data_IF_483707796355
#
_entry.id   IF_483707796355
#
_cell.length_a   1.000
_cell.length_b   1.000
_cell.length_c   1.000
_cell.angle_alpha   90.00
_cell.angle_beta   90.00
_cell.angle_gamma   90.00
#
_symmetry.space_group_name_H-M   'P 1'
#
loop_
_entity.id
_entity.type
_entity.pdbx_description
1 polymer ?
#
# COMPACT_ATOMS: atom_id res chain seq x y z
N UNK A 1 -11.36 6.41 9.33
CA UNK A 1 -10.85 5.55 7.85
C UNK A 1 -9.89 6.80 7.18
N UNK A 2 -10.64 7.65 6.98
CA UNK A 2 -9.84 8.65 6.14
C UNK A 2 -8.50 8.77 6.37
N UNK A 3 -7.56 8.76 7.46
CA UNK A 3 -5.92 8.41 7.40
C UNK A 3 -5.72 7.30 6.89
N UNK A 4 -5.99 6.14 6.52
CA UNK A 4 -6.04 4.84 6.38
C UNK A 4 -6.13 4.85 4.75
N UNK A 5 -7.27 5.53 3.83
CA UNK A 5 -7.50 6.05 2.49
C UNK A 5 -6.39 6.57 1.74
N UNK A 6 -6.32 7.85 2.28
CA UNK A 6 -5.14 9.11 2.43
C UNK A 6 -3.79 8.16 2.48
N UNK A 7 -3.55 7.30 3.28
CA UNK A 7 -1.87 6.45 3.59
C UNK A 7 -1.82 5.80 1.92
N UNK A 8 -2.88 4.79 1.56
CA UNK A 8 -2.91 4.04 0.67
C UNK A 8 -3.28 4.60 -0.90
N UNK A 9 -3.65 6.25 -0.55
CA UNK A 9 -3.98 6.46 -2.55
C UNK A 9 -3.30 7.32 -2.68
N UNK A 10 -3.36 8.62 -1.31
CA UNK A 10 -2.47 9.59 -1.21
C UNK A 10 -0.92 9.87 -0.99
N UNK A 11 -0.66 8.44 0.15
CA UNK A 11 0.71 9.03 1.07
C UNK A 11 0.54 9.90 2.05
N UNK A 12 1.15 9.92 2.95
CA UNK A 12 1.02 10.85 3.89
C UNK A 12 1.98 11.09 4.52
N UNK A 13 2.46 12.44 5.42
CA UNK A 13 3.67 13.15 6.17
C UNK A 13 3.49 12.72 7.44
N UNK A 14 4.52 11.94 8.30
CA UNK A 14 4.25 11.42 10.04
C UNK A 14 5.36 12.20 10.28
N UNK A 15 5.50 13.49 11.18
CA UNK A 15 6.51 13.94 12.01
C UNK A 15 7.78 13.96 10.82
N UNK A 16 7.75 14.46 9.69
CA UNK A 16 8.40 14.79 8.68
C UNK A 16 8.78 13.85 7.89
N UNK A 17 8.56 12.43 7.80
CA UNK A 17 8.60 11.34 7.67
C UNK A 17 7.23 10.83 5.99
N UNK A 18 8.21 10.93 5.41
CA UNK A 18 6.66 10.13 4.06
C UNK A 18 6.39 9.00 4.19
N UNK A 19 5.30 8.24 4.02
CA UNK A 19 4.81 6.80 3.97
C UNK A 19 3.78 6.85 3.16
N UNK A 20 3.33 5.23 3.14
CA UNK A 20 2.16 5.20 2.19
C UNK A 20 2.63 5.28 0.54
N UNK A 21 1.51 5.58 0.04
CA UNK A 21 1.38 5.43 -1.46
C UNK A 21 1.50 4.17 -1.43
N UNK A 22 0.42 3.61 -2.24
CA UNK A 22 0.26 2.16 -2.70
C UNK A 22 -0.62 1.89 -3.91
N UNK A 23 -0.78 3.45 -4.50
CA UNK A 23 -1.62 3.16 -5.82
C UNK A 23 -1.79 4.90 -6.57
N UNK A 24 -1.28 5.30 -7.96
CA UNK A 24 -0.87 5.58 -8.64
C UNK A 24 -1.67 6.85 -9.55
N UNK A 25 -2.51 5.82 -9.32
CA UNK A 25 -3.90 6.25 -10.65
C UNK A 25 -4.69 7.34 -10.23
N UNK A 26 -5.04 7.89 -9.10
CA UNK A 26 -5.54 9.16 -8.38
C UNK A 26 -4.85 10.10 -9.01
N UNK A 27 -5.30 11.47 -9.46
CA UNK A 27 -4.65 12.19 -10.08
C UNK A 27 -4.67 13.45 -8.85
N UNK A 28 -3.52 14.20 -8.66
CA UNK A 28 -3.17 15.62 -7.84
C UNK A 28 -3.47 14.91 -6.63
N UNK A 29 -2.59 13.88 -6.23
CA UNK A 29 -2.29 13.47 -5.12
C UNK A 29 -1.15 14.05 -4.04
N UNK A 30 -0.76 13.77 -2.92
CA UNK A 30 0.37 14.98 -2.67
C UNK A 30 1.41 13.59 -2.73
N UNK A 31 1.05 12.19 -3.30
CA UNK A 31 2.42 11.24 -3.36
C UNK A 31 2.35 11.23 -5.01
N UNK A 32 4.14 10.76 -5.09
CA UNK A 32 4.50 10.72 -6.37
C UNK A 32 5.41 9.21 -6.25
N UNK A 33 5.44 8.87 -7.82
CA UNK A 33 6.46 8.09 -7.70
C UNK A 33 7.73 8.98 -8.55
N UNK A 34 8.80 8.58 -8.03
CA UNK A 34 10.30 8.98 -8.58
C UNK A 34 10.73 8.05 -9.81
N UNK A 35 10.28 8.56 -11.22
CA UNK A 35 10.80 7.82 -12.21
C UNK A 35 11.40 7.51 -12.70
N UNK A 36 11.70 5.92 -13.13
CA UNK A 36 12.63 5.68 -13.77
C UNK A 36 13.11 4.50 -12.39
N UNK A 37 12.29 4.35 -11.29
CA UNK A 37 12.65 3.38 -10.02
C UNK A 37 11.34 2.07 -10.26
N UNK A 38 10.52 2.63 -11.14
CA UNK A 38 9.78 1.10 -11.32
C UNK A 38 10.01 0.02 -11.26
N UNK A 39 10.00 -1.09 -10.19
CA UNK A 39 10.40 -2.75 -10.93
C UNK A 39 9.16 -3.35 -10.65
N UNK A 40 8.70 -4.28 -11.51
CA UNK A 40 7.77 -5.04 -11.74
C UNK A 40 7.95 -6.49 -11.03
N UNK A 41 7.12 -6.57 -9.68
CA UNK A 41 7.46 -7.62 -9.02
C UNK A 41 6.53 -9.05 -9.37
N UNK A 42 4.95 -9.05 -10.07
CA UNK A 42 5.19 -9.99 -10.25
C UNK A 42 3.75 -10.15 -11.55
N UNK A 43 3.19 -11.49 -12.57
CA UNK A 43 2.45 -11.27 -13.45
C UNK A 43 1.07 -10.79 -13.13
N UNK A 44 0.85 -10.35 -12.07
CA UNK A 44 -0.46 -9.89 -11.63
C UNK A 44 -0.36 -8.64 -11.46
N UNK A 45 0.80 -7.68 -12.20
CA UNK A 45 1.13 -6.29 -12.05
C UNK A 45 1.51 -5.31 -10.84
N UNK A 46 1.42 -6.26 -10.09
CA UNK A 46 2.46 -5.89 -8.36
C UNK A 46 3.44 -5.03 -9.10
N UNK A 47 4.02 -3.75 -8.85
CA UNK A 47 5.19 -3.53 -9.13
C UNK A 47 5.60 -2.60 -7.34
N UNK A 48 7.11 -2.21 -7.21
CA UNK A 48 7.64 -1.45 -6.78
C UNK A 48 8.23 -0.08 -7.43
N UNK A 49 8.14 1.05 -6.31
CA UNK A 49 8.90 2.19 -7.54
C UNK A 49 9.06 3.24 -5.85
N UNK A 50 9.97 3.84 -5.82
CA UNK A 50 10.58 4.92 -5.21
C UNK A 50 9.75 5.40 -5.01
N UNK A 51 9.23 6.46 -3.79
CA UNK A 51 8.09 7.22 -3.55
C UNK A 51 8.68 8.40 -2.49
N UNK A 52 8.01 9.81 -2.86
CA UNK A 52 7.89 10.91 -2.33
C UNK A 52 6.42 11.39 -1.94
N UNK A 53 5.81 12.36 -1.14
CA UNK A 53 5.03 12.45 -0.45
C UNK A 53 4.93 14.34 -0.20
N UNK A 54 4.35 15.01 -1.28
CA UNK A 54 4.61 16.34 -0.68
C UNK A 54 5.87 16.68 -0.83
N UNK A 55 6.73 15.96 -1.87
CA UNK A 55 8.39 16.46 -2.13
C UNK A 55 9.06 15.91 -1.15
N UNK A 56 8.74 15.59 0.02
CA UNK A 56 9.58 14.70 0.62
C UNK A 56 9.82 12.93 0.50
N UNK A 57 10.58 12.66 -0.02
CA UNK A 57 11.36 11.11 -0.34
C UNK A 57 11.15 10.19 0.86
N UNK A 58 10.34 9.39 0.73
CA UNK A 58 10.39 8.09 1.44
C UNK A 58 12.21 7.66 2.21
N UNK A 59 11.89 7.76 3.31
CA UNK A 59 13.15 7.00 3.81
C UNK A 59 13.00 5.79 4.57
N UNK A 60 12.12 5.33 4.22
CA UNK A 60 11.64 3.71 4.95
C UNK A 60 12.05 2.78 3.97
N UNK A 61 12.08 1.23 3.69
CA UNK A 61 12.32 0.27 2.85
C UNK A 61 12.93 0.78 1.43
N UNK A 62 13.93 1.73 2.00
CA UNK A 62 15.00 2.40 0.69
C UNK A 62 14.46 3.29 -0.27
N UNK A 63 13.26 3.88 0.35
CA UNK A 63 12.35 5.06 -0.10
C UNK A 63 11.16 4.03 -1.40
N UNK A 64 11.06 2.82 -1.02
CA UNK A 64 10.03 2.43 -1.80
C UNK A 64 8.90 2.25 -0.97
N UNK A 65 7.51 1.75 -1.91
CA UNK A 65 6.26 1.51 -1.97
C UNK A 65 6.15 0.55 -2.97
N UNK A 66 5.46 -0.77 -2.43
CA UNK A 66 4.67 -1.77 -3.32
C UNK A 66 3.15 -1.24 -3.93
N UNK A 67 2.93 -1.50 -5.30
CA UNK A 67 1.81 -0.92 -5.49
C UNK A 67 0.96 -1.71 -6.22
N UNK A 68 -0.91 -1.16 -5.91
CA UNK A 68 -1.68 -2.08 -6.68
C UNK A 68 -1.81 -1.96 -8.25
N UNK A 69 -2.15 -3.03 -8.83
CA UNK A 69 -1.92 -2.73 -10.73
C UNK A 69 -2.91 -1.48 -10.77
N UNK A 70 -1.96 -0.93 -12.24
CA UNK A 70 -2.71 0.06 -12.39
C UNK A 70 -4.26 -0.34 -13.02
N UNK A 71 -4.31 -1.48 -13.67
CA UNK A 71 -5.54 -1.61 -14.26
C UNK A 71 -6.88 -2.04 -13.28
N UNK A 72 -6.57 -1.70 -11.74
CA UNK A 72 -7.52 -1.85 -11.19
C UNK A 72 -8.56 -0.50 -10.67
N UNK A 73 -9.28 -0.19 -10.47
CA UNK A 73 -10.34 1.08 -9.86
C UNK A 73 -9.89 0.93 -8.54
N UNK A 74 -10.07 2.35 -7.96
CA UNK A 74 -10.25 2.19 -6.75
C UNK A 74 -10.90 1.64 -5.84
N UNK A 75 -12.35 1.20 -6.36
CA UNK A 75 -13.47 0.35 -5.47
C UNK A 75 -12.47 -1.12 -5.78
N UNK A 76 -11.56 -1.54 -6.96
CA UNK A 76 -11.27 -2.71 -6.75
C UNK A 76 -10.43 -3.28 -6.17
N UNK A 77 -9.44 -1.98 -5.32
CA UNK A 77 -8.39 -1.80 -4.55
C UNK A 77 -9.18 -2.08 -3.12
N UNK A 78 -10.44 -1.14 -2.74
CA UNK A 78 -10.65 -1.74 -1.19
C UNK A 78 -11.48 -2.62 -1.33
N UNK A 79 -11.50 -3.50 -2.49
CA UNK A 79 -12.34 -4.39 -2.38
C UNK A 79 -11.58 -5.86 -2.09
N UNK A 80 -10.49 -5.47 -3.12
CA UNK A 80 -9.55 -6.60 -2.43
C UNK A 80 -9.02 -6.80 -1.27
N UNK A 81 -8.43 -5.21 -0.67
CA UNK A 81 -8.46 -5.28 0.50
C UNK A 81 -8.92 -5.97 1.60
N UNK A 82 -10.55 -5.50 1.27
CA UNK A 82 -11.49 -5.80 2.29
C UNK A 82 -11.92 -7.92 2.39
N UNK A 83 -11.34 -8.01 0.84
CA UNK A 83 -11.48 -9.75 1.17
C UNK A 83 -10.12 -10.17 1.52
N UNK A 84 -9.17 -9.68 1.29
CA UNK A 84 -7.96 -10.10 2.10
C UNK A 84 -7.94 -9.81 3.14
N UNK A 85 -8.15 -8.87 4.16
CA UNK A 85 -8.83 -8.57 5.24
C UNK A 85 -9.67 -10.21 6.04
N UNK A 86 -10.37 -10.32 5.31
CA UNK A 86 -11.33 -11.47 5.92
C UNK A 86 -11.42 -12.87 6.08
N UNK A 87 -10.01 -12.89 5.36
CA UNK A 87 -9.57 -14.15 4.90
C UNK A 87 -7.75 -14.15 5.41
N UNK A 88 -7.35 -12.75 6.08
CA UNK A 88 -6.03 -12.48 6.74
C UNK A 88 -5.34 -13.79 7.74
N UNK A 89 -3.94 -13.80 7.88
CA UNK A 89 -3.63 -14.66 9.12
C UNK A 89 -2.51 -13.72 9.37
N UNK A 90 -2.35 -13.60 10.31
CA UNK A 90 -1.30 -13.11 11.29
C UNK A 90 -0.12 -13.41 10.82
N UNK A 91 1.03 -12.32 10.87
CA UNK A 91 2.60 -12.89 10.97
C UNK A 91 3.42 -12.61 11.52
N UNK A 92 3.56 -14.09 11.68
CA UNK A 92 4.32 -14.50 13.85
C UNK A 92 5.70 -13.64 13.21
N UNK A 93 5.79 -13.40 14.59
CA UNK A 93 7.10 -12.27 14.86
C UNK A 93 6.79 -11.06 14.43
N UNK A 94 5.67 -10.42 13.84
CA UNK A 94 5.69 -9.18 13.34
C UNK A 94 4.51 -8.16 14.61
N UNK A 95 4.84 -7.30 14.59
CA UNK A 95 4.13 -6.38 15.83
C UNK A 95 2.11 -6.53 15.71
N UNK A 96 1.92 -6.53 14.57
CA UNK A 96 0.60 -5.95 13.73
C UNK A 96 0.44 -6.37 12.66
N UNK A 97 1.20 -7.26 11.71
CA UNK A 97 1.39 -7.60 10.80
C UNK A 97 0.43 -8.78 10.16
N UNK A 98 -0.57 -8.65 9.24
CA UNK A 98 -1.25 -9.92 8.71
C UNK A 98 -1.11 -9.80 7.26
N UNK A 99 -1.71 -10.85 6.68
CA UNK A 99 -1.11 -10.77 5.29
C UNK A 99 -2.37 -12.55 4.41
N UNK A 100 -3.33 -11.25 3.70
CA UNK A 100 -4.45 -11.86 3.07
C UNK A 100 -4.47 -12.33 2.16
N UNK A 101 -5.19 -12.83 1.05
CA UNK A 101 -5.21 -13.16 -0.43
C UNK A 101 -6.86 -12.70 -1.06
N UNK A 102 -6.95 -11.76 -2.23
CA UNK A 102 -8.19 -11.03 -2.32
C UNK A 102 -8.00 -12.39 -3.63
N UNK A 103 -9.45 -11.98 -3.90
CA UNK A 103 -10.54 -13.37 -4.85
C UNK A 103 -9.23 -13.37 -6.37
N UNK A 104 -8.80 -12.31 -6.91
CA UNK A 104 -7.92 -12.28 -7.87
C UNK A 104 -6.62 -12.47 -7.38
N UNK A 105 -5.94 -13.11 -6.81
CA UNK A 105 -4.82 -13.88 -6.26
C UNK A 105 -3.56 -12.79 -5.65
N UNK A 106 -4.31 -11.57 -5.62
CA UNK A 106 -3.35 -10.61 -4.88
C UNK A 106 -3.11 -10.90 -3.46
N UNK A 107 -1.47 -11.28 -2.85
CA UNK A 107 -1.74 -11.12 -1.72
C UNK A 107 -1.51 -9.72 -1.15
N UNK A 108 -1.54 -9.63 0.16
CA UNK A 108 -1.81 -7.98 0.42
C UNK A 108 -1.18 -8.29 1.89
N UNK A 109 -0.07 -7.35 1.95
CA UNK A 109 0.50 -7.06 3.93
C UNK A 109 -0.62 -6.14 4.60
N UNK A 110 -1.12 -6.27 5.28
CA UNK A 110 -1.70 -5.17 6.02
C UNK A 110 -1.11 -4.90 7.50
N UNK A 111 -1.12 -3.83 8.04
CA UNK A 111 -1.53 -3.40 9.74
C UNK A 111 -2.68 -2.94 10.08
N UNK A 112 -2.31 -3.88 11.09
CA UNK A 112 -3.89 -3.56 12.16
C UNK A 112 -3.73 -3.49 13.29
N UNK A 113 -4.60 -2.39 13.39
CA UNK A 113 -4.17 -1.70 15.40
C UNK A 113 -5.71 -2.93 16.21
N UNK A 114 -4.72 -2.32 17.67
CA UNK A 114 -5.80 -3.26 18.65
C UNK A 114 -7.01 -3.59 18.83
N UNK A 115 -8.22 -2.39 17.89
CA UNK A 115 -8.91 -2.43 17.35
C UNK A 115 -9.61 -3.18 16.51
N UNK A 116 -8.71 -3.72 15.73
CA UNK A 116 -9.45 -4.51 14.95
C UNK A 116 -9.57 -3.37 13.23
N UNK A 117 -8.81 -2.25 13.29
CA UNK A 117 -8.85 -0.98 12.45
C UNK A 117 -7.41 -1.21 11.08
N UNK A 118 -7.69 -1.34 9.85
CA UNK A 118 -6.52 -1.72 9.04
C UNK A 118 -5.70 -0.10 8.94
N UNK A 119 -4.56 0.26 9.27
CA UNK A 119 -3.81 1.85 9.23
C UNK A 119 -3.10 1.94 8.18
N UNK A 120 -2.70 0.62 7.64
CA UNK A 120 -2.13 0.58 6.25
C UNK A 120 -2.22 -0.48 5.35
N UNK A 121 -2.16 -0.64 3.96
CA UNK A 121 -2.97 -2.22 3.54
C UNK A 121 -1.64 -1.83 1.71
N UNK A 122 -1.34 -3.06 1.26
CA UNK A 122 -0.33 -2.55 0.33
C UNK A 122 -0.24 -4.19 -0.09
N UNK A 123 0.11 -4.09 -1.57
CA UNK A 123 0.30 -5.60 -2.29
C UNK A 123 1.71 -6.67 -1.69
N UNK A 124 2.04 -7.22 -1.57
CA UNK A 124 3.04 -8.04 -0.66
C UNK A 124 3.90 -8.34 -2.06
N UNK A 125 5.24 -7.71 -1.70
CA UNK A 125 6.45 -8.33 -2.61
C UNK A 125 6.51 -9.68 -2.84
#
# INVERSE_FOLDING_TARGET
MDSTIEHIFEGNVRRGKAGGYHYECIKDTAGNIVNGTEVLINDLGVYKAQVEVNGIPKSGNGGYSTFFPKEMSPQDVIDSINEAYNNKVFVVGSKNSYIGISNNGLEIEMYINNNGKIISAFPKE
#
